data_IF_636999127521
#
_entry.id   IF_636999127521
#
_cell.length_a   1.000
_cell.length_b   1.000
_cell.length_c   1.000
_cell.angle_alpha   90.00
_cell.angle_beta   90.00
_cell.angle_gamma   90.00
#
_symmetry.space_group_name_H-M   'P 1'
#
loop_
_entity.id
_entity.type
_entity.pdbx_description
1 polymer ?
#
# COMPACT_ATOMS: atom_id res chain seq x y z
N UNK A 1 -3.11 4.79 3.77
CA UNK A 1 -2.61 4.11 3.51
C UNK A 1 -1.38 4.31 4.64
N UNK A 2 -0.49 5.06 4.42
CA UNK A 2 0.74 5.41 4.46
C UNK A 2 0.74 5.58 5.90
N UNK A 3 -0.21 6.33 6.80
CA UNK A 3 -0.58 6.54 8.69
C UNK A 3 -0.86 5.20 8.91
N UNK A 4 -1.28 4.15 8.48
CA UNK A 4 -1.87 3.05 9.02
C UNK A 4 -0.72 2.02 9.20
N UNK A 5 0.58 2.17 8.38
CA UNK A 5 1.43 1.50 8.05
C UNK A 5 2.56 1.84 9.25
N UNK A 6 3.09 2.75 9.39
CA UNK A 6 4.18 3.61 10.11
C UNK A 6 3.50 4.89 10.94
N UNK A 7 2.06 4.75 11.17
CA UNK A 7 1.79 5.86 12.22
C UNK A 7 1.00 4.68 13.64
N UNK A 8 1.13 5.53 14.57
CA UNK A 8 0.71 5.27 15.85
C UNK A 8 -0.70 4.04 15.82
N UNK A 9 -1.49 4.55 14.54
CA UNK A 9 -2.76 3.37 14.80
C UNK A 9 -3.21 3.09 13.69
N UNK A 10 -2.27 1.59 13.44
CA UNK A 10 -2.66 0.60 12.75
C UNK A 10 -3.99 -0.18 12.08
N UNK A 11 -3.60 -1.66 11.85
CA UNK A 11 -4.84 -1.67 10.79
C UNK A 11 -5.05 -2.99 11.17
N UNK A 12 -6.12 -4.21 11.55
CA UNK A 12 -6.24 -5.52 11.57
C UNK A 12 -5.71 -6.26 10.17
N UNK A 13 -6.24 -5.59 9.35
CA UNK A 13 -5.26 -6.11 7.77
C UNK A 13 -3.71 -6.70 7.56
N UNK A 14 -3.23 -6.07 8.59
CA UNK A 14 -2.03 -6.05 8.82
C UNK A 14 -1.64 -6.97 9.49
N UNK A 15 -2.42 -6.18 10.58
CA UNK A 15 -2.08 -6.96 12.53
C UNK A 15 -2.30 -8.68 12.58
N UNK A 16 -3.24 -8.84 11.82
CA UNK A 16 -3.68 -10.44 11.84
C UNK A 16 -3.03 -11.11 11.30
N UNK A 17 -1.79 -10.62 10.41
CA UNK A 17 -0.21 -11.69 9.89
C UNK A 17 0.55 -11.83 11.08
N UNK A 18 0.28 -13.27 11.43
CA UNK A 18 1.01 -13.70 12.46
C UNK A 18 2.61 -13.58 11.83
N UNK A 19 2.82 -14.07 10.79
CA UNK A 19 4.47 -14.27 9.96
C UNK A 19 4.95 -12.74 9.96
N UNK A 20 5.64 -12.24 11.01
CA UNK A 20 6.11 -10.71 10.65
C UNK A 20 7.54 -10.19 9.48
N UNK A 21 7.67 -11.78 8.75
CA UNK A 21 8.66 -11.56 7.37
C UNK A 21 7.67 -11.25 6.36
N UNK A 22 6.13 -12.07 6.08
CA UNK A 22 5.14 -11.68 5.36
C UNK A 22 4.88 -10.24 5.83
N UNK A 23 4.07 -9.93 6.76
CA UNK A 23 3.45 -9.09 7.42
C UNK A 23 4.46 -7.53 6.76
N UNK A 24 5.71 -7.31 6.95
CA UNK A 24 6.60 -6.92 6.76
C UNK A 24 6.75 -6.32 5.28
N UNK A 25 6.91 -7.83 4.12
CA UNK A 25 6.36 -8.10 2.79
C UNK A 25 5.40 -7.05 2.36
N UNK A 26 4.30 -7.40 2.99
CA UNK A 26 3.15 -6.77 2.59
C UNK A 26 2.56 -5.20 2.81
N UNK A 27 3.14 -4.57 3.85
CA UNK A 27 3.41 -3.37 4.61
C UNK A 27 3.97 -2.50 3.61
N UNK A 28 5.16 -3.21 3.20
CA UNK A 28 6.14 -2.58 2.43
C UNK A 28 5.81 -1.92 0.82
N UNK A 29 4.83 -2.93 -0.03
CA UNK A 29 4.34 -3.20 -1.07
C UNK A 29 3.40 -2.35 -1.10
N UNK A 30 2.81 -2.48 0.16
CA UNK A 30 1.32 -1.27 0.31
C UNK A 30 1.85 0.25 0.95
N UNK A 31 3.26 0.67 0.77
CA UNK A 31 3.74 1.52 1.36
C UNK A 31 3.99 1.89 0.41
N UNK A 32 4.99 1.57 -0.48
CA UNK A 32 5.42 1.82 -1.94
C UNK A 32 4.28 2.20 -2.65
N UNK A 33 3.47 1.31 -3.10
CA UNK A 33 2.12 2.32 -3.90
C UNK A 33 1.75 3.42 -3.22
N UNK A 34 1.06 3.24 -1.95
CA UNK A 34 0.54 4.71 -1.53
C UNK A 34 1.39 5.81 -1.93
N UNK A 35 3.01 5.38 -1.47
CA UNK A 35 4.03 6.74 -2.15
C UNK A 35 3.85 6.98 -3.72
N UNK A 36 3.79 6.40 -4.70
CA UNK A 36 3.86 6.49 -6.11
C UNK A 36 2.47 7.09 -6.34
N UNK A 37 1.05 6.23 -5.88
CA UNK A 37 -0.07 7.27 -5.82
C UNK A 37 -0.51 8.71 -5.25
N UNK A 38 0.36 8.82 -4.13
CA UNK A 38 0.45 10.51 -3.67
C UNK A 38 1.31 11.00 -4.50
N UNK A 39 2.49 10.79 -5.04
CA UNK A 39 3.07 11.47 -6.33
C UNK A 39 3.14 11.87 -7.33
N UNK A 40 2.18 10.96 -7.95
CA UNK A 40 1.57 10.90 -9.01
C UNK A 40 0.19 10.47 -9.56
N UNK A 41 -0.61 10.83 -8.62
CA UNK A 41 -2.21 11.24 -8.94
C UNK A 41 -2.68 11.40 -9.89
N UNK A 42 -1.56 12.82 -10.36
CA UNK A 42 -2.30 13.47 -11.48
C UNK A 42 -2.12 12.97 -13.00
N UNK A 43 -1.41 12.20 -12.68
CA UNK A 43 -0.91 11.24 -14.05
C UNK A 43 -2.04 10.03 -14.29
N UNK A 44 -2.72 9.64 -13.16
CA UNK A 44 -4.10 8.79 -13.53
C UNK A 44 -4.98 9.11 -14.26
N UNK A 45 -5.51 9.21 -15.34
CA UNK A 45 -7.04 9.52 -15.78
C UNK A 45 -8.20 8.51 -15.67
N UNK A 46 -7.85 7.66 -15.19
CA UNK A 46 -9.02 6.79 -14.34
C UNK A 46 -8.85 5.80 -13.58
N UNK A 47 -9.40 4.93 -13.04
CA UNK A 47 -9.18 3.99 -11.93
C UNK A 47 -8.62 2.85 -12.07
N UNK A 48 -9.33 2.58 -13.48
CA UNK A 48 -8.48 1.26 -14.18
C UNK A 48 -7.22 1.34 -14.49
N UNK A 49 -6.28 2.39 -14.38
CA UNK A 49 -4.99 2.83 -14.38
C UNK A 49 -4.85 2.81 -12.95
N UNK A 50 -4.99 3.25 -11.65
CA UNK A 50 -4.63 2.69 -10.63
C UNK A 50 -5.24 1.64 -9.93
N UNK A 51 -5.80 0.65 -10.42
CA UNK A 51 -5.92 -0.49 -10.46
C UNK A 51 -4.79 -1.24 -11.56
N UNK A 52 -4.38 -0.89 -11.77
CA UNK A 52 -3.38 -1.62 -13.00
C UNK A 52 -1.99 -0.96 -12.38
N UNK A 53 -1.98 -0.43 -11.86
CA UNK A 53 -0.63 -0.06 -10.68
C UNK A 53 -0.20 -0.75 -9.69
N UNK A 54 -1.70 -1.19 -9.25
CA UNK A 54 -1.44 -1.90 -7.97
C UNK A 54 -1.52 -3.59 -8.55
N UNK A 55 -1.56 -3.81 -9.45
CA UNK A 55 -1.40 -5.33 -9.93
C UNK A 55 -0.20 -5.56 -10.29
N UNK A 56 0.70 -4.47 -10.99
CA UNK A 56 1.85 -4.03 -10.53
C UNK A 56 3.10 -4.16 -10.00
N UNK A 57 2.31 -4.27 -8.70
CA UNK A 57 3.02 -3.55 -7.66
C UNK A 57 2.98 -4.91 -6.39
N UNK A 58 2.28 -6.62 -6.84
CA UNK A 58 2.09 -7.27 -5.69
C UNK A 58 3.56 -8.56 -6.05
#
# INVERSE_FOLDING_TARGET
>A
MIRRIIGVAHVEDFESIADASKRAGCERRALELAKLLLKERKKFQDINEVISAILQHQ
#
